data_IF_152205880282
#
_entry.id   IF_152205880282
#
_cell.length_a   1.000
_cell.length_b   1.000
_cell.length_c   1.000
_cell.angle_alpha   90.00
_cell.angle_beta   90.00
_cell.angle_gamma   90.00
#
_symmetry.space_group_name_H-M   'P 1'
#
loop_
_entity.id
_entity.type
_entity.pdbx_description
1 polymer ?
#
# COMPACT_ATOMS: atom_id res chain seq x y z
N UNK A 1 9.84 -3.95 23.22
CA UNK A 1 8.61 -4.68 23.14
C UNK A 1 8.69 -5.15 21.75
N UNK A 2 8.04 -6.62 21.61
CA UNK A 2 7.85 -7.28 20.32
C UNK A 2 6.46 -6.37 19.57
N UNK A 3 6.41 -6.08 18.67
CA UNK A 3 5.54 -4.97 17.22
C UNK A 3 4.40 -6.49 16.67
N UNK A 4 3.36 -6.50 16.63
CA UNK A 4 2.14 -7.11 16.01
C UNK A 4 1.98 -5.54 14.91
N UNK A 5 1.52 -6.47 13.94
CA UNK A 5 1.39 -5.10 12.95
C UNK A 5 0.63 -5.47 11.35
N UNK A 6 0.28 -5.14 10.54
CA UNK A 6 0.44 -5.22 8.99
C UNK A 6 0.84 -4.22 8.28
N UNK A 7 1.69 -4.19 7.64
CA UNK A 7 2.18 -3.12 6.77
C UNK A 7 1.34 -3.23 5.04
N UNK A 8 0.94 -1.91 4.90
CA UNK A 8 0.11 -1.70 3.83
C UNK A 8 0.82 -0.43 2.91
N UNK A 9 1.19 -1.02 1.36
CA UNK A 9 1.88 -0.09 0.33
C UNK A 9 0.24 -0.53 -0.92
N UNK A 10 0.22 0.52 -1.28
CA UNK A 10 -0.67 0.74 -2.49
C UNK A 10 0.03 1.22 -3.68
N UNK A 11 -0.12 0.91 -4.98
CA UNK A 11 0.34 1.31 -6.04
C UNK A 11 -1.08 1.98 -6.69
N UNK A 12 -0.97 3.40 -7.68
CA UNK A 12 -2.23 3.63 -8.09
C UNK A 12 -1.81 3.84 -9.49
N UNK A 13 -2.95 4.29 -10.45
CA UNK A 13 -2.82 4.22 -11.77
C UNK A 13 -2.85 5.01 -12.38
N UNK A 14 -2.70 6.37 -11.56
CA UNK A 14 -3.02 7.74 -12.14
C UNK A 14 -3.10 8.48 -11.06
N UNK A 15 -3.53 9.72 -11.01
CA UNK A 15 -3.51 10.76 -9.58
C UNK A 15 -4.70 10.91 -8.75
N UNK A 16 -6.16 10.12 -9.18
CA UNK A 16 -7.10 9.86 -8.45
C UNK A 16 -6.58 9.01 -7.40
N UNK A 17 -7.03 8.92 -5.99
CA UNK A 17 -7.00 8.56 -5.10
C UNK A 17 -7.92 7.28 -5.03
N UNK A 18 -9.07 7.47 -5.73
CA UNK A 18 -9.73 5.88 -6.22
C UNK A 18 -9.68 4.77 -7.76
N UNK A 19 -7.74 5.11 -7.35
CA UNK A 19 -7.01 4.22 -8.72
C UNK A 19 -6.48 3.29 -8.15
N UNK A 20 -6.43 2.41 -7.45
CA UNK A 20 -5.23 1.48 -7.05
C UNK A 20 -5.57 0.57 -7.83
N UNK A 21 -4.11 0.06 -8.33
CA UNK A 21 -3.66 -1.18 -8.97
C UNK A 21 -2.92 -2.00 -8.78
N UNK A 22 -2.54 -2.03 -7.23
CA UNK A 22 -1.32 -3.06 -6.69
C UNK A 22 -1.32 -2.78 -5.24
N UNK A 23 -1.52 -3.95 -4.60
CA UNK A 23 -1.26 -3.81 -3.24
C UNK A 23 -0.52 -5.02 -3.01
N UNK A 24 0.89 -4.39 -2.24
CA UNK A 24 1.29 -5.57 -0.73
C UNK A 24 0.86 -5.36 0.71
N UNK A 25 0.75 -6.47 1.08
CA UNK A 25 0.78 -6.46 2.45
C UNK A 25 1.47 -7.68 3.18
N UNK A 26 1.98 -7.26 4.48
CA UNK A 26 2.98 -8.21 4.97
C UNK A 26 2.72 -8.29 6.51
N UNK A 27 2.59 -9.21 7.09
CA UNK A 27 1.89 -9.24 8.63
C UNK A 27 3.58 -9.41 9.11
N UNK A 28 3.27 -8.92 10.35
CA UNK A 28 3.95 -9.03 11.21
C UNK A 28 4.27 -9.66 12.43
N UNK A 29 4.45 -10.20 12.86
CA UNK A 29 4.29 -10.53 14.23
C UNK A 29 5.87 -10.89 15.11
N UNK A 30 5.54 -10.77 16.06
CA UNK A 30 6.80 -10.23 17.63
C UNK A 30 8.20 -9.87 16.46
N UNK A 31 7.69 -8.59 15.77
CA UNK A 31 8.76 -8.24 15.12
C UNK A 31 9.43 -8.86 13.91
N UNK A 32 8.56 -9.35 13.30
CA UNK A 32 8.99 -10.55 12.28
C UNK A 32 8.04 -10.67 11.35
N UNK A 33 8.34 -10.36 9.75
CA UNK A 33 7.47 -10.58 8.62
C UNK A 33 6.73 -12.08 9.00
N UNK A 34 5.73 -12.54 8.96
CA UNK A 34 5.35 -13.88 8.79
C UNK A 34 4.85 -14.72 7.69
N UNK A 35 4.17 -13.38 6.94
CA UNK A 35 3.17 -14.07 5.61
C UNK A 35 3.10 -12.25 5.04
N UNK A 36 3.18 -12.74 3.26
CA UNK A 36 2.79 -11.32 2.60
C UNK A 36 1.29 -11.73 1.78
N UNK A 37 0.89 -10.76 1.27
CA UNK A 37 -0.11 -10.83 0.37
C UNK A 37 0.39 -9.70 -0.62
N UNK A 38 0.36 -10.45 -1.91
CA UNK A 38 0.71 -9.00 -3.41
C UNK A 38 -0.79 -9.09 -4.47
N UNK A 39 -1.32 -8.54 -4.16
CA UNK A 39 -2.26 -8.31 -5.20
C UNK A 39 -2.29 -6.96 -6.25
N UNK A 40 -2.37 -7.46 -7.81
CA UNK A 40 -2.72 -7.02 -8.58
C UNK A 40 -4.27 -7.02 -9.51
N UNK A 41 -4.55 -5.58 -9.44
CA UNK A 41 -6.44 -5.61 -10.39
C UNK A 41 -6.94 -4.52 -10.59
N UNK A 42 -7.47 -4.41 -10.98
CA UNK A 42 -8.13 -3.28 -11.80
C UNK A 42 -9.17 -2.25 -11.02
N UNK A 43 -8.59 -1.21 -11.18
CA UNK A 43 -8.78 -0.04 -10.15
C UNK A 43 -10.39 0.23 -10.78
N UNK A 44 -11.35 1.06 -9.55
CA UNK A 44 -12.53 1.53 -9.95
C UNK A 44 -13.01 2.15 -11.16
N UNK A 45 -14.02 1.52 -11.95
CA UNK A 45 -14.09 2.24 -13.13
C UNK A 45 -15.10 3.54 -12.34
N UNK A 46 -15.06 5.41 -12.75
CA UNK A 46 -14.15 5.51 -13.94
C UNK A 46 -12.60 5.80 -13.75
N UNK A 47 -11.86 5.23 -12.76
CA UNK A 47 -10.69 5.47 -12.21
C UNK A 47 -9.86 4.76 -13.12
N UNK A 48 -10.29 3.67 -13.49
CA UNK A 48 -9.02 2.95 -14.43
C UNK A 48 -8.34 3.14 -15.15
N UNK A 49 -8.12 4.26 -15.78
CA UNK A 49 -7.14 4.44 -16.71
C UNK A 49 -5.59 4.95 -16.28
N UNK A 50 -4.73 4.20 -16.98
CA UNK A 50 -3.24 4.90 -16.44
C UNK A 50 -2.57 5.92 -17.05
N UNK A 51 -1.45 6.82 -16.14
CA UNK A 51 -1.10 7.98 -16.44
C UNK A 51 0.52 7.00 -16.81
N UNK A 52 1.27 7.89 -17.77
CA UNK A 52 2.44 7.53 -17.72
C UNK A 52 3.40 8.11 -17.28
N UNK A 53 3.21 8.63 -15.92
CA UNK A 53 3.67 8.68 -14.75
C UNK A 53 3.91 8.15 -13.70
N UNK A 54 2.77 7.63 -13.56
CA UNK A 54 2.44 6.18 -12.51
C UNK A 54 3.21 5.59 -12.76
N UNK A 55 2.80 4.90 -14.09
CA UNK A 55 3.65 4.04 -14.96
C UNK A 55 4.78 4.00 -14.60
N UNK A 56 5.73 4.85 -14.86
CA UNK A 56 7.49 5.07 -14.68
C UNK A 56 7.97 5.16 -13.31
N UNK A 57 6.98 5.19 -12.19
CA UNK A 57 7.01 4.96 -11.18
C UNK A 57 6.89 3.77 -10.38
N UNK A 58 5.89 2.92 -10.81
CA UNK A 58 5.97 1.45 -10.06
C UNK A 58 5.85 0.44 -11.77
N UNK A 59 6.06 0.93 -13.04
CA UNK A 59 6.58 -0.01 -13.50
C UNK A 59 5.09 -0.85 -14.16
N UNK A 60 3.68 -0.89 -13.49
CA UNK A 60 2.21 -1.32 -13.45
C UNK A 60 2.11 -1.09 -15.07
N UNK A 61 1.68 -1.69 -15.76
CA UNK A 61 1.12 -1.06 -16.95
C UNK A 61 -0.91 -1.63 -16.84
N UNK A 62 -1.33 -1.34 -18.20
CA UNK A 62 -2.85 -1.56 -18.74
C UNK A 62 -2.87 -2.85 -18.64
N UNK A 63 -2.08 -3.11 -19.43
CA UNK A 63 -1.88 -4.79 -19.80
C UNK A 63 -1.77 -5.75 -19.13
N UNK A 64 -0.94 -5.07 -17.86
CA UNK A 64 -0.56 -6.34 -16.81
C UNK A 64 -1.89 -6.81 -15.80
N UNK A 65 -2.71 -5.45 -15.85
CA UNK A 65 -3.68 -6.22 -14.73
C UNK A 65 -5.27 -6.21 -15.87
N UNK A 66 -4.88 -6.03 -17.10
CA UNK A 66 -6.45 -6.40 -18.40
C UNK A 66 -6.78 -7.51 -17.48
N UNK A 67 -6.68 -8.70 -17.11
CA UNK A 67 -7.14 -10.20 -16.72
C UNK A 67 -6.87 -10.10 -15.04
N UNK A 68 -6.58 -9.01 -14.72
CA UNK A 68 -6.78 -9.32 -13.09
C UNK A 68 -8.24 -9.13 -12.56
N UNK A 69 -8.44 -9.65 -11.29
CA UNK A 69 -9.63 -9.44 -10.67
C UNK A 69 -10.28 -7.56 -10.29
N UNK A 70 -11.24 -7.28 -10.72
CA UNK A 70 -11.93 -5.89 -10.31
C UNK A 70 -11.34 -5.42 -8.33
N UNK A 71 -10.95 -4.45 -8.50
CA UNK A 71 -11.34 -3.88 -6.86
C UNK A 71 -11.66 -4.13 -6.06
N UNK A 72 -13.46 -4.48 -6.57
CA UNK A 72 -14.47 -5.21 -5.86
C UNK A 72 -14.31 -6.39 -5.43
N UNK A 73 -13.46 -7.61 -6.50
CA UNK A 73 -13.79 -8.99 -6.07
C UNK A 73 -12.31 -8.93 -4.90
N UNK A 74 -11.42 -7.92 -5.14
CA UNK A 74 -10.29 -8.24 -3.58
C UNK A 74 -10.90 -7.86 -2.50
N UNK A 75 -10.96 -6.46 -2.51
CA UNK A 75 -11.21 -5.45 -1.41
C UNK A 75 -11.21 -6.91 0.11
N UNK A 76 -12.20 -7.70 0.18
CA UNK A 76 -12.94 -8.84 1.19
C UNK A 76 -11.43 -9.85 1.26
N UNK A 77 -10.99 -10.00 0.26
CA UNK A 77 -9.38 -10.52 0.84
C UNK A 77 -8.40 -9.82 1.66
N UNK A 78 -8.45 -8.51 1.09
CA UNK A 78 -7.65 -7.78 1.97
C UNK A 78 -7.85 -7.67 3.36
N UNK A 79 -9.13 -7.41 3.44
CA UNK A 79 -9.84 -6.85 4.65
C UNK A 79 -9.71 -8.10 6.04
N UNK A 80 -9.72 -9.45 5.19
CA UNK A 80 -9.50 -10.52 6.01
C UNK A 80 -8.25 -11.08 6.43
N UNK A 81 -7.43 -10.47 5.31
CA UNK A 81 -5.89 -10.20 5.19
C UNK A 81 -5.33 -9.14 6.77
N UNK A 82 -6.00 -7.91 6.62
CA UNK A 82 -5.29 -7.33 7.58
C UNK A 82 -6.12 -7.68 9.23
N UNK A 83 -7.36 -8.16 9.21
CA UNK A 83 -8.31 -8.90 10.41
C UNK A 83 -8.83 -7.13 11.70
N UNK A 84 -7.95 -7.57 12.22
CA UNK A 84 -7.75 -6.02 13.29
C UNK A 84 -7.03 -5.69 13.38
N UNK A 85 -5.62 -5.89 13.03
CA UNK A 85 -4.34 -5.29 13.07
C UNK A 85 -4.21 -3.70 12.85
N UNK A 86 -3.63 -3.09 13.43
CA UNK A 86 -2.89 -2.28 13.59
C UNK A 86 -2.52 -1.81 11.99
N UNK A 87 -2.82 -1.49 10.89
CA UNK A 87 -2.19 -0.87 9.67
C UNK A 87 -0.72 0.22 10.09
N UNK A 88 -0.23 -0.10 9.15
CA UNK A 88 1.76 0.41 9.69
C UNK A 88 1.40 1.06 7.71
N UNK A 89 1.76 2.46 7.34
CA UNK A 89 2.14 2.86 5.77
C UNK A 89 3.31 3.83 5.99
N UNK A 90 4.38 3.71 4.92
CA UNK A 90 4.99 4.87 4.87
C UNK A 90 4.60 6.18 4.33
N UNK A 91 3.95 7.22 4.93
CA UNK A 91 3.06 8.30 4.36
C UNK A 91 1.72 7.52 4.16
N UNK A 92 1.15 7.10 5.45
CA UNK A 92 -0.04 6.53 5.23
C UNK A 92 -1.60 7.34 5.34
N UNK A 93 -1.40 8.93 5.40
CA UNK A 93 -2.88 9.62 4.92
C UNK A 93 -2.79 9.04 3.13
N UNK A 94 -1.71 8.83 2.58
CA UNK A 94 -1.60 8.45 1.31
C UNK A 94 -2.23 6.96 1.20
N UNK A 95 -2.07 6.37 1.51
CA UNK A 95 -2.60 4.82 1.83
C UNK A 95 -3.90 4.46 1.84
N UNK A 96 -4.41 5.52 3.30
CA UNK A 96 -5.46 4.98 4.22
C UNK A 96 -6.71 5.53 2.69
N UNK A 97 -5.94 7.05 2.32
CA UNK A 97 -6.77 7.83 1.62
C UNK A 97 -7.24 7.09 -0.05
N UNK A 98 -5.93 6.35 -0.09
CA UNK A 98 -6.50 4.97 -1.13
C UNK A 98 -7.64 4.30 -0.87
N UNK A 99 -7.42 3.57 0.49
CA UNK A 99 -8.31 2.63 0.82
C UNK A 99 -9.79 3.08 0.94
N UNK A 100 -9.84 4.61 1.33
CA UNK A 100 -10.70 4.82 1.56
C UNK A 100 -11.98 4.98 0.48
N UNK A 101 -10.88 6.12 -0.25
CA UNK A 101 -11.56 6.37 -1.28
C UNK A 101 -11.70 5.78 -2.67
N UNK A 102 -11.24 4.48 -2.87
CA UNK A 102 -11.32 3.62 -3.75
C UNK A 102 -12.70 2.25 -2.94
N UNK A 103 -12.62 2.11 -1.91
CA UNK A 103 -13.71 1.15 -1.08
C UNK A 103 -15.22 2.11 -1.16
N UNK A 104 -15.22 3.86 -1.29
CA UNK A 104 -16.63 4.48 -1.35
C UNK A 104 -16.63 4.07 -2.66
N UNK A 105 -15.79 4.29 -3.85
CA UNK A 105 -16.11 4.31 -5.26
C UNK A 105 -16.94 3.24 -5.78
N UNK A 106 -16.95 2.16 -4.92
CA UNK A 106 -17.59 0.69 -5.06
C UNK A 106 -18.82 0.78 -4.02
N UNK A 107 -18.95 1.41 -3.29
CA UNK A 107 -20.29 1.82 -2.45
C UNK A 107 -20.01 0.50 -1.37
N UNK A 108 -19.38 0.53 -0.88
CA UNK A 108 -18.93 -0.62 0.01
C UNK A 108 -18.29 0.38 1.40
N UNK A 109 -18.34 0.03 2.50
CA UNK A 109 -18.11 0.51 4.00
C UNK A 109 -16.88 -0.36 4.23
N UNK A 110 -16.46 0.96 5.06
CA UNK A 110 -15.04 -0.17 5.62
C UNK A 110 -15.12 -0.19 7.21
N UNK A 111 -14.80 -1.62 7.69
CA UNK A 111 -14.91 -1.67 8.76
C UNK A 111 -14.12 -0.46 9.33
N UNK A 112 -14.12 -0.24 11.16
CA UNK A 112 -13.40 0.47 12.29
C UNK A 112 -11.61 -0.27 11.79
N UNK A 113 -10.50 0.87 11.19
CA UNK A 113 -9.45 0.50 11.05
C UNK A 113 -8.56 1.49 11.84
N UNK A 114 -7.57 0.75 11.90
CA UNK A 114 -6.32 1.48 13.02
C UNK A 114 -5.34 1.67 12.10
N UNK A 115 -4.18 2.80 12.22
CA UNK A 115 -3.00 3.02 11.42
C UNK A 115 -2.41 4.28 11.86
N UNK A 116 -0.81 3.37 11.58
CA UNK A 116 0.11 4.41 11.99
C UNK A 116 1.05 4.67 10.83
N UNK A 117 2.07 6.12 11.11
CA UNK A 117 2.90 6.44 9.72
C UNK A 117 4.57 6.16 9.81
N UNK A 118 4.69 5.07 9.15
CA UNK A 118 6.50 5.12 9.37
C UNK A 118 7.45 6.05 8.75
N UNK A 119 6.43 6.72 8.40
CA UNK A 119 6.88 8.42 7.90
C UNK A 119 7.24 9.42 8.86
N UNK A 120 6.05 9.62 9.59
CA UNK A 120 6.05 10.43 10.87
C UNK A 120 6.72 10.02 12.22
N UNK A 121 7.24 8.66 12.51
CA UNK A 121 7.65 7.94 13.34
C UNK A 121 9.42 8.26 12.97
N UNK A 122 9.64 8.16 11.55
CA UNK A 122 11.12 8.17 11.18
C UNK A 122 11.46 9.59 11.13
N UNK A 123 10.57 11.01 11.19
CA UNK A 123 10.54 11.72 11.62
C UNK A 123 10.58 12.72 12.54
N UNK A 124 10.50 11.56 13.64
CA UNK A 124 10.48 12.27 15.76
C UNK A 124 11.50 11.42 15.67
N UNK A 125 12.40 10.43 14.64
CA UNK A 125 13.09 9.47 15.78
C UNK A 125 14.60 9.67 14.78
N UNK A 126 14.67 9.93 13.93
CA UNK A 126 16.20 10.42 12.79
C UNK A 126 16.12 11.81 12.66
N UNK A 127 17.54 12.13 12.40
CA UNK A 127 17.66 13.55 11.57
C UNK A 127 18.27 13.16 10.26
N UNK A 128 17.58 13.05 9.20
CA UNK A 128 17.99 12.90 7.79
C UNK A 128 17.54 14.12 6.85
N UNK A 129 18.41 13.97 5.72
CA UNK A 129 18.15 14.63 4.34
C UNK A 129 17.02 14.49 3.79
N UNK A 130 16.25 13.08 4.17
CA UNK A 130 15.20 12.66 2.91
C UNK A 130 14.32 11.28 3.64
N UNK A 131 12.92 11.77 4.36
CA UNK A 131 12.37 10.47 4.66
C UNK A 131 11.75 9.79 3.86
N UNK A 132 12.16 9.43 2.77
CA UNK A 132 11.85 8.77 1.73
C UNK A 132 11.89 7.20 2.40
N UNK A 133 11.02 6.34 2.13
CA UNK A 133 11.40 5.12 2.56
C UNK A 133 12.48 4.46 2.46
N UNK A 134 13.17 4.50 1.33
CA UNK A 134 14.23 3.97 0.73
C UNK A 134 15.75 4.62 1.49
N UNK A 135 15.35 6.02 2.09
CA UNK A 135 16.58 6.80 2.50
C UNK A 135 16.70 6.09 3.77
N UNK A 136 15.37 6.30 4.79
CA UNK A 136 14.81 5.85 6.32
C UNK A 136 15.32 4.18 6.25
N UNK A 137 15.43 3.11 5.00
CA UNK A 137 15.92 2.21 5.04
C UNK A 137 17.21 2.21 4.93
N UNK A 138 18.15 2.76 4.65
CA UNK A 138 19.56 2.32 4.25
C UNK A 138 19.69 3.12 5.71
N UNK A 139 19.39 3.96 6.33
CA UNK A 139 19.77 5.11 7.60
C UNK A 139 19.52 3.77 8.86
N UNK A 140 18.79 3.23 8.78
CA UNK A 140 18.77 1.83 10.03
C UNK A 140 19.35 0.67 9.21
N UNK A 141 20.14 0.77 8.42
CA UNK A 141 20.92 -0.35 8.02
C UNK A 141 20.01 -1.31 6.98
N UNK A 142 19.15 -1.81 6.51
CA UNK A 142 18.19 -2.43 5.98
C UNK A 142 18.48 -1.98 3.89
N UNK A 143 18.94 -3.19 3.52
CA UNK A 143 18.78 -2.98 2.10
C UNK A 143 17.76 -3.35 1.37
N UNK A 144 17.42 -2.55 0.62
CA UNK A 144 15.89 -2.53 -0.34
C UNK A 144 16.17 -3.66 -1.73
N UNK A 145 15.90 -4.61 -1.76
CA UNK A 145 15.35 -5.09 -2.83
C UNK A 145 14.61 -4.48 -3.74
N UNK A 146 15.87 -3.64 -4.80
CA UNK A 146 15.31 -3.62 -6.15
C UNK A 146 14.10 -4.94 -6.74
N UNK A 147 13.25 -4.53 -7.30
CA UNK A 147 12.36 -5.45 -8.25
C UNK A 147 13.11 -4.78 -9.38
N UNK A 148 13.35 -6.16 -9.86
CA UNK A 148 14.21 -6.42 -11.37
C UNK A 148 12.86 -5.65 -12.18
N UNK A 149 13.72 -4.72 -13.21
CA UNK A 149 12.68 -3.94 -14.19
C UNK A 149 12.15 -4.59 -15.08
#
# INVERSE_FOLDING_TARGET
>A
MPLDFTAIDFETANGSPASPCAVGLIRVRDSKPVETLELLFRPPVPHDWFSEGNIRVHGITPEMVQDAPAYSEVIDQMLEFIKQDLLVAHNASFDMGVLLASTKAINKELPKLRYGCSLKIARKTYNLESYRLNAVAYAIGHEMIRRPP
#
